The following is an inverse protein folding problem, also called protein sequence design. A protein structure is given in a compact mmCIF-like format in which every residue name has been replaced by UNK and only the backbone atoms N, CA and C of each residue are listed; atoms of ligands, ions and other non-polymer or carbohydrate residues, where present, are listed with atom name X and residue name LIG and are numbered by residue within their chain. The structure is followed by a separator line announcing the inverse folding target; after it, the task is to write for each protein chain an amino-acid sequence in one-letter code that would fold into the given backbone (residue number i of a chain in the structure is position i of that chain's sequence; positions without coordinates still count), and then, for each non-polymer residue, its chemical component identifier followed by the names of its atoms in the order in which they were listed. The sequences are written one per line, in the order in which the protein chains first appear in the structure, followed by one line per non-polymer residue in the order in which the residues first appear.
data_IF_814644195128
#
_entry.id   IF_814644195128
#
_cell.length_a   1.000
_cell.length_b   1.000
_cell.length_c   1.000
_cell.angle_alpha   90.00
_cell.angle_beta   90.00
_cell.angle_gamma   90.00
#
_symmetry.space_group_name_H-M   'P 1'
#
loop_
_entity.id
_entity.type
_entity.pdbx_description
1 polymer ?
#
# COMPACT_ATOMS: atom_id res chain seq x y z
N UNK A 1 -67.91 -41.29 20.04
CA UNK A 1 -68.60 -42.38 18.95
C UNK A 1 -68.46 -42.03 17.54
N UNK A 2 -68.32 -42.85 16.50
CA UNK A 2 -68.27 -43.15 15.44
C UNK A 2 -67.44 -41.85 14.10
N UNK A 3 -66.16 -42.30 13.73
CA UNK A 3 -65.76 -42.15 12.96
C UNK A 3 -66.78 -42.88 11.73
N UNK A 4 -66.94 -42.40 10.33
CA UNK A 4 -66.44 -42.85 8.91
C UNK A 4 -66.32 -42.22 8.02
N UNK A 5 -65.43 -42.10 7.16
CA UNK A 5 -65.22 -41.20 5.99
C UNK A 5 -65.96 -41.86 5.08
N UNK A 6 -66.35 -41.17 3.52
CA UNK A 6 -66.09 -41.36 2.58
C UNK A 6 -65.43 -40.92 1.51
N UNK A 7 -64.56 -41.21 1.08
CA UNK A 7 -63.36 -40.62 -0.56
C UNK A 7 -64.32 -40.87 -2.20
N UNK A 8 -64.07 -39.98 -2.84
CA UNK A 8 -64.01 -40.34 -3.95
C UNK A 8 -62.65 -39.17 -4.87
N UNK A 9 -61.77 -40.10 -4.82
CA UNK A 9 -60.94 -40.54 -6.20
C UNK A 9 -60.73 -39.52 -7.33
N UNK A 10 -59.82 -39.35 -7.25
CA UNK A 10 -58.39 -39.11 -8.02
C UNK A 10 -58.87 -39.66 -9.82
N UNK A 11 -57.62 -38.61 -10.56
CA UNK A 11 -57.39 -38.41 -11.96
C UNK A 11 -57.70 -37.31 -12.51
N UNK A 12 -56.29 -36.60 -13.23
CA UNK A 12 -55.11 -36.60 -13.29
C UNK A 12 -54.57 -35.44 -13.90
N UNK A 13 -53.19 -35.30 -14.05
CA UNK A 13 -52.44 -35.03 -15.05
C UNK A 13 -51.99 -33.07 -14.96
N UNK A 14 -50.90 -32.57 -14.41
CA UNK A 14 -50.50 -31.71 -14.15
C UNK A 14 -49.05 -31.47 -14.18
N UNK A 15 -48.52 -31.03 -15.72
CA UNK A 15 -47.64 -30.99 -16.13
C UNK A 15 -47.15 -29.25 -15.78
N UNK A 16 -46.46 -28.51 -15.34
CA UNK A 16 -45.49 -27.58 -15.22
C UNK A 16 -44.06 -27.55 -14.02
N UNK A 17 -42.96 -27.18 -14.72
CA UNK A 17 -41.55 -27.38 -14.43
C UNK A 17 -41.34 -26.66 -13.22
N UNK A 18 -40.54 -27.08 -12.27
CA UNK A 18 -39.70 -26.29 -11.38
C UNK A 18 -38.56 -26.55 -11.89
N UNK A 19 -37.74 -24.67 -12.63
CA UNK A 19 -36.97 -24.77 -12.89
C UNK A 19 -35.75 -25.25 -11.79
N UNK A 20 -34.52 -25.68 -12.31
CA UNK A 20 -33.31 -25.74 -11.59
C UNK A 20 -33.17 -24.59 -10.48
N UNK A 21 -32.24 -24.83 -9.16
CA UNK A 21 -32.23 -23.81 -8.03
C UNK A 21 -30.70 -24.43 -8.94
N UNK A 22 -29.98 -23.63 -9.92
CA UNK A 22 -29.21 -23.08 -10.08
C UNK A 22 -28.55 -22.06 -9.12
N UNK A 23 -27.23 -22.42 -7.92
CA UNK A 23 -27.46 -22.29 -6.64
C UNK A 23 -27.13 -20.50 -6.85
N UNK A 24 -27.77 -20.06 -5.89
CA UNK A 24 -27.36 -19.06 -5.13
C UNK A 24 -26.36 -19.68 -3.69
N UNK A 25 -25.77 -19.54 -4.38
CA UNK A 25 -24.39 -19.95 -2.75
C UNK A 25 -24.48 -18.13 -2.61
N UNK A 26 -25.25 -18.14 -1.36
CA UNK A 26 -25.08 -17.04 -0.42
C UNK A 26 -23.78 -17.06 0.25
N UNK A 27 -22.63 -16.61 -0.72
CA UNK A 27 -21.43 -16.22 -0.15
C UNK A 27 -21.38 -15.73 0.94
N UNK A 28 -21.88 -16.02 2.41
CA UNK A 28 -21.49 -15.34 3.61
C UNK A 28 -20.40 -15.30 3.91
N UNK A 29 -19.63 -13.39 3.38
CA UNK A 29 -18.33 -12.62 3.29
C UNK A 29 -17.76 -12.83 4.63
N UNK A 30 -18.31 -13.76 5.80
CA UNK A 30 -17.60 -13.86 7.01
C UNK A 30 -16.73 -15.02 6.88
N UNK A 31 -15.91 -14.97 6.33
CA UNK A 31 -15.04 -16.10 6.34
C UNK A 31 -13.75 -15.43 6.06
N UNK A 32 -12.91 -15.31 6.90
CA UNK A 32 -11.49 -14.58 6.14
C UNK A 32 -11.25 -15.66 5.06
N UNK A 33 -10.37 -14.88 3.79
CA UNK A 33 -9.97 -15.16 2.93
C UNK A 33 -8.60 -16.51 3.22
N UNK A 34 -8.86 -17.41 2.14
CA UNK A 34 -7.82 -18.48 2.47
C UNK A 34 -6.32 -17.60 2.59
N UNK A 35 -5.45 -18.29 2.84
CA UNK A 35 -4.00 -18.13 2.63
C UNK A 35 -3.37 -19.01 2.01
N UNK A 36 -2.16 -18.48 1.36
CA UNK A 36 -1.03 -19.51 0.35
C UNK A 36 -0.39 -20.46 1.70
N UNK A 37 -0.57 -21.78 1.85
CA UNK A 37 0.73 -22.07 2.67
C UNK A 37 1.87 -22.55 2.24
N UNK A 38 2.76 -22.08 3.49
CA UNK A 38 4.40 -22.32 2.95
C UNK A 38 4.41 -21.44 1.96
N UNK A 39 4.32 -19.94 2.21
CA UNK A 39 4.52 -18.39 1.34
C UNK A 39 6.29 -18.85 1.10
N UNK A 40 6.44 -18.55 -0.47
CA UNK A 40 8.03 -18.24 0.09
C UNK A 40 8.65 -16.82 0.95
N UNK A 41 10.01 -17.13 0.97
CA UNK A 41 10.75 -15.48 1.28
C UNK A 41 10.77 -14.65 0.31
N UNK A 42 9.73 -13.85 0.08
CA UNK A 42 9.43 -12.78 -1.01
C UNK A 42 8.16 -12.31 -1.51
N UNK A 43 8.29 -11.71 -2.47
CA UNK A 43 7.08 -11.20 -3.02
C UNK A 43 6.64 -12.12 -4.41
N UNK A 44 5.08 -12.85 -3.88
CA UNK A 44 4.35 -13.83 -4.31
C UNK A 44 2.82 -13.34 -4.86
N UNK A 45 2.08 -14.27 -6.24
CA UNK A 45 0.92 -14.22 -6.05
C UNK A 45 0.61 -14.45 -4.95
N UNK A 46 -0.95 -13.71 -3.78
CA UNK A 46 -1.60 -13.48 -3.37
C UNK A 46 -2.44 -15.08 -3.20
N UNK A 47 -3.44 -15.57 -2.41
CA UNK A 47 -4.60 -16.58 -2.65
C UNK A 47 -5.34 -15.80 -3.16
N UNK A 48 -6.11 -14.46 -3.24
CA UNK A 48 -6.72 -13.82 -3.72
C UNK A 48 -7.04 -12.47 -4.16
N UNK A 49 -7.58 -11.57 -4.95
CA UNK A 49 -7.40 -10.50 -5.25
C UNK A 49 -8.94 -9.96 -4.77
N UNK A 50 -9.10 -8.95 -4.00
CA UNK A 50 -9.97 -8.03 -3.95
C UNK A 50 -10.03 -6.44 -4.70
N UNK A 51 -11.50 -6.12 -4.82
CA UNK A 51 -12.21 -5.07 -5.68
C UNK A 51 -11.91 -4.07 -4.50
N UNK A 52 -12.53 -2.65 -4.61
CA UNK A 52 -12.46 -1.40 -3.57
C UNK A 52 -13.12 -0.97 -4.15
N UNK A 53 -14.02 -0.17 -3.06
CA UNK A 53 -15.09 1.34 -3.65
C UNK A 53 -14.70 2.56 -3.44
N UNK A 54 -15.19 3.48 -3.74
CA UNK A 54 -14.79 4.63 -3.41
C UNK A 54 -15.55 5.52 -2.87
N UNK A 55 -15.09 5.75 -1.48
CA UNK A 55 -15.91 6.80 -0.26
C UNK A 55 -15.60 8.17 -0.85
N UNK A 56 -14.75 9.16 -0.85
CA UNK A 56 -14.82 10.43 -1.80
C UNK A 56 -13.61 10.89 -1.50
N UNK A 57 -13.31 11.89 -2.45
CA UNK A 57 -12.10 12.70 -2.61
C UNK A 57 -12.22 13.67 -1.68
N UNK A 58 -10.41 14.41 -1.42
CA UNK A 58 -10.99 15.87 -0.63
C UNK A 58 -8.92 16.29 -0.33
N UNK A 59 -9.40 17.54 -0.72
CA UNK A 59 -7.61 18.54 -0.05
C UNK A 59 -8.17 18.25 1.04
N UNK A 60 -6.51 17.99 1.36
CA UNK A 60 -5.69 18.09 2.78
C UNK A 60 -5.06 19.05 2.92
N UNK A 61 -5.17 20.32 3.19
CA UNK A 61 -4.28 21.71 2.90
C UNK A 61 -3.32 21.78 1.63
N UNK A 62 -2.87 21.09 1.31
CA UNK A 62 -1.65 21.42 -0.45
C UNK A 62 -2.11 20.13 -0.88
N UNK A 63 -2.68 19.32 -0.14
CA UNK A 63 -2.81 17.83 -0.76
C UNK A 63 -3.92 17.08 -0.85
N UNK A 64 -3.44 16.26 -2.15
CA UNK A 64 -4.94 15.80 -2.45
C UNK A 64 -5.02 14.37 -1.67
N UNK A 65 -6.34 13.75 -1.00
CA UNK A 65 -6.76 12.42 -0.47
C UNK A 65 -7.93 11.60 -0.82
N UNK A 66 -7.63 10.51 -1.37
CA UNK A 66 -8.35 10.21 -1.77
C UNK A 66 -9.02 8.26 -0.17
N UNK A 67 -10.19 8.59 -0.16
CA UNK A 67 -10.59 7.50 0.92
C UNK A 67 -11.31 6.08 -0.06
N UNK A 68 -11.48 5.40 0.04
CA UNK A 68 -11.59 3.65 -0.27
C UNK A 68 -11.87 2.96 0.58
N UNK A 69 -12.54 1.98 0.27
CA UNK A 69 -12.89 0.90 1.41
C UNK A 69 -12.80 -0.38 0.63
N UNK A 70 -12.64 -1.45 1.31
CA UNK A 70 -12.85 -2.84 1.02
C UNK A 70 -13.58 -3.73 2.33
N UNK A 71 -13.55 -4.93 1.75
CA UNK A 71 -13.87 -6.25 3.12
C UNK A 71 -12.78 -5.63 4.04
N UNK A 72 -12.76 -6.29 5.30
CA UNK A 72 -11.77 -6.11 6.40
C UNK A 72 -10.83 -7.58 5.82
N UNK A 73 -9.70 -6.81 6.16
CA UNK A 73 -8.45 -7.26 5.97
C UNK A 73 -7.39 -7.85 6.67
N UNK A 74 -7.12 -8.87 6.75
CA UNK A 74 -5.70 -9.04 7.91
C UNK A 74 -4.86 -9.01 7.34
N UNK A 75 -3.43 -8.18 8.11
CA UNK A 75 -2.29 -7.25 7.82
C UNK A 75 -0.93 -8.12 8.22
N UNK A 76 0.22 -7.45 7.83
CA UNK A 76 1.55 -7.70 8.69
C UNK A 76 1.78 -6.49 8.98
N UNK A 77 2.09 -6.37 10.14
CA UNK A 77 3.31 -5.22 10.90
C UNK A 77 4.84 -5.62 10.61
N UNK A 78 5.84 -4.86 10.52
CA UNK A 78 7.21 -5.32 10.86
C UNK A 78 7.16 -5.08 12.15
N UNK A 79 8.58 -6.26 12.44
CA UNK A 79 9.22 -6.32 14.26
C UNK A 79 10.10 -6.75 14.21
N UNK A 80 10.99 -5.90 14.73
CA UNK A 80 12.59 -6.77 15.52
C UNK A 80 12.26 -7.58 16.52
N UNK A 81 13.37 -9.01 16.23
CA UNK A 81 13.09 -9.93 17.31
C UNK A 81 14.77 -10.03 16.82
N UNK A 82 15.58 -9.51 18.23
CA UNK A 82 16.79 -10.01 18.20
C UNK A 82 17.77 -8.89 17.17
N UNK A 83 18.48 -9.94 16.08
CA UNK A 83 18.86 -9.28 15.17
C UNK A 83 18.37 -9.43 13.95
N UNK A 84 17.15 -9.95 13.92
CA UNK A 84 16.03 -10.34 12.37
C UNK A 84 14.76 -9.49 12.61
N UNK A 85 14.35 -9.38 11.43
CA UNK A 85 13.08 -8.39 10.84
C UNK A 85 12.12 -9.57 10.52
N UNK A 86 11.17 -10.14 11.78
CA UNK A 86 9.86 -10.81 11.00
C UNK A 86 8.62 -9.58 10.76
N UNK A 87 7.13 -10.25 10.07
CA UNK A 87 6.04 -9.68 10.52
C UNK A 87 5.52 -10.04 11.67
N UNK A 88 4.70 -9.59 12.16
CA UNK A 88 3.22 -10.02 13.35
C UNK A 88 2.10 -9.54 12.35
N UNK A 89 1.47 -10.54 12.44
CA UNK A 89 -0.35 -10.54 12.25
C UNK A 89 -0.77 -9.73 12.33
N UNK A 90 -1.65 -8.92 12.40
CA UNK A 90 -3.24 -8.38 12.79
C UNK A 90 -3.77 -9.19 11.92
N UNK A 91 -5.36 -9.64 12.87
CA UNK A 91 -6.09 -10.46 12.28
C UNK A 91 -7.14 -9.37 12.23
N UNK A 92 -8.69 -9.91 11.83
CA UNK A 92 -9.59 -9.17 11.74
C UNK A 92 -10.38 -9.42 12.78
N UNK A 93 -10.91 -8.32 13.85
CA UNK A 93 -11.79 -8.28 14.32
C UNK A 93 -13.41 -8.97 14.21
N UNK A 94 -14.41 -9.20 15.31
CA UNK A 94 -15.41 -9.94 15.32
C UNK A 94 -16.47 -8.54 14.22
N UNK A 95 -15.62 -7.10 14.97
CA UNK A 95 -16.72 -5.85 14.77
C UNK A 95 -15.79 -4.92 13.21
N UNK A 96 -15.04 -5.57 12.92
CA UNK A 96 -14.73 -5.16 11.87
C UNK A 96 -15.60 -5.24 10.60
N UNK A 97 -16.08 -3.69 10.47
CA UNK A 97 -16.64 -3.66 9.21
C UNK A 97 -16.38 -3.27 7.79
N UNK A 98 -15.12 -2.48 8.04
CA UNK A 98 -14.59 -2.65 6.58
C UNK A 98 -13.09 -2.46 6.61
N UNK A 99 -11.97 -2.32 5.55
CA UNK A 99 -10.78 -2.01 5.75
C UNK A 99 -10.71 -0.45 4.79
N UNK A 100 -10.76 0.56 5.58
CA UNK A 100 -10.49 1.70 5.15
C UNK A 100 -9.53 2.64 5.00
N UNK A 101 -8.90 2.51 3.61
CA UNK A 101 -7.75 3.04 3.09
C UNK A 101 -7.75 4.51 2.55
N UNK A 102 -6.37 5.15 2.81
CA UNK A 102 -6.16 6.55 2.33
C UNK A 102 -4.87 6.34 1.44
N UNK A 103 -4.99 7.30 -0.13
CA UNK A 103 -4.12 7.54 -0.72
C UNK A 103 -3.82 8.89 -0.82
N UNK A 104 -2.60 9.64 -0.46
CA UNK A 104 -2.51 10.62 -0.49
C UNK A 104 -1.19 11.20 -1.34
N UNK A 105 -1.37 12.34 -1.97
CA UNK A 105 -0.66 13.05 -3.02
C UNK A 105 -0.51 14.65 -3.52
N UNK A 106 0.22 14.79 -3.85
CA UNK A 106 0.26 16.20 -4.72
C UNK A 106 -0.54 15.81 -5.79
N UNK A 107 -1.41 16.80 -5.62
CA UNK A 107 -2.39 16.61 -7.11
C UNK A 107 -1.63 17.49 -8.72
N UNK A 108 -0.56 17.93 -8.05
CA UNK A 108 -0.21 18.65 -9.39
C UNK A 108 1.24 17.83 -9.96
N UNK A 109 1.63 17.41 -8.86
CA UNK A 109 2.95 16.58 -9.36
C UNK A 109 2.41 14.82 -9.60
N UNK A 110 1.66 14.41 -8.78
CA UNK A 110 1.37 13.22 -8.42
C UNK A 110 2.20 11.98 -8.09
N UNK A 111 2.74 12.68 -6.95
CA UNK A 111 4.01 12.38 -6.12
C UNK A 111 3.20 11.93 -4.77
N UNK A 112 3.23 10.80 -4.55
CA UNK A 112 2.54 10.26 -3.59
C UNK A 112 3.05 10.64 -2.26
N UNK A 113 2.52 10.84 -0.99
CA UNK A 113 3.54 11.28 0.36
C UNK A 113 3.44 10.02 1.14
N UNK A 114 4.54 9.19 1.24
CA UNK A 114 4.96 8.40 2.13
C UNK A 114 5.24 9.18 3.43
N UNK A 115 5.91 8.71 4.72
CA UNK A 115 6.60 9.35 5.99
C UNK A 115 5.50 10.38 6.58
N UNK A 116 4.64 10.63 6.26
CA UNK A 116 2.81 11.39 6.80
C UNK A 116 2.62 10.04 8.11
N UNK A 117 2.60 10.91 9.27
CA UNK A 117 1.22 10.33 10.10
C UNK A 117 0.13 10.60 9.77
N UNK A 118 -0.99 9.54 9.65
CA UNK A 118 -2.23 9.80 9.32
C UNK A 118 -3.33 9.21 10.21
N UNK A 119 -4.08 10.04 10.88
CA UNK A 119 -5.40 9.46 11.75
C UNK A 119 -6.69 9.69 10.60
N UNK A 120 -7.52 8.73 10.91
CA UNK A 120 -9.08 8.93 10.87
C UNK A 120 -10.24 8.85 11.76
N UNK A 121 -10.84 9.84 11.68
CA UNK A 121 -11.97 10.01 12.55
C UNK A 121 -12.98 9.54 11.94
N UNK A 122 -14.38 8.95 12.30
CA UNK A 122 -15.46 8.50 11.25
C UNK A 122 -16.55 8.70 12.61
N UNK A 123 -17.54 9.59 12.23
CA UNK A 123 -18.81 10.00 12.70
C UNK A 123 -20.00 9.63 11.99
N UNK A 124 -20.86 9.76 12.67
CA UNK A 124 -22.11 10.45 12.49
C UNK A 124 -23.11 10.90 13.27
N UNK A 125 -24.40 11.51 12.92
CA UNK A 125 -25.52 12.74 13.54
C UNK A 125 -25.14 12.34 14.85
N UNK A 126 -24.98 11.08 15.27
CA UNK A 126 -24.81 10.68 16.67
C UNK A 126 -23.70 10.91 17.95
N UNK A 127 -22.76 11.36 16.73
CA UNK A 127 -21.77 10.92 17.55
C UNK A 127 -20.24 10.44 17.09
N UNK A 128 -19.24 10.39 17.70
CA UNK A 128 -18.02 9.33 17.24
C UNK A 128 -18.01 8.43 17.30
N UNK A 129 -17.78 7.45 15.92
CA UNK A 129 -17.89 5.74 16.01
C UNK A 129 -16.55 5.26 16.01
N UNK A 130 -15.48 5.86 15.55
CA UNK A 130 -14.34 5.37 15.75
C UNK A 130 -13.40 6.43 14.98
N UNK A 131 -12.13 6.26 16.17
CA UNK A 131 -10.68 7.19 15.90
C UNK A 131 -9.46 6.77 15.71
N UNK A 132 -8.69 6.56 14.61
CA UNK A 132 -7.57 5.89 14.93
C UNK A 132 -6.23 6.61 14.32
N UNK A 133 -5.02 6.10 14.99
CA UNK A 133 -3.70 6.61 13.79
C UNK A 133 -3.41 4.85 12.74
N UNK A 134 -3.55 5.73 11.44
CA UNK A 134 -3.82 4.28 10.61
C UNK A 134 -2.14 3.90 10.40
N UNK A 135 -2.28 2.55 9.61
CA UNK A 135 -0.76 1.97 9.57
C UNK A 135 -0.76 2.53 7.88
N UNK A 136 0.52 3.19 7.41
CA UNK A 136 1.66 2.84 6.48
C UNK A 136 1.49 1.58 6.03
N UNK A 137 0.87 1.58 4.51
CA UNK A 137 1.27 0.01 3.86
C UNK A 137 1.05 0.26 2.63
N UNK A 138 1.87 -1.28 2.40
CA UNK A 138 2.07 -1.99 1.31
C UNK A 138 1.56 -2.71 0.21
N UNK A 139 0.64 -2.96 -0.85
CA UNK A 139 0.15 -3.78 -1.36
C UNK A 139 0.22 -3.96 -2.66
N UNK A 140 0.36 -4.98 -3.59
CA UNK A 140 0.41 -5.12 -4.87
C UNK A 140 -0.31 -4.19 -5.50
N UNK A 141 -1.64 -4.38 -5.26
CA UNK A 141 -2.95 -3.61 -5.67
C UNK A 141 -2.38 -2.06 -5.70
N UNK A 142 -2.73 -1.45 -5.13
CA UNK A 142 -2.67 0.08 -4.49
C UNK A 142 -1.16 0.37 -4.28
N UNK A 143 0.15 -0.80 -3.94
CA UNK A 143 1.19 0.17 -3.42
C UNK A 143 1.47 1.03 -2.55
N UNK A 144 1.88 2.06 -2.20
CA UNK A 144 1.96 2.86 -0.70
C UNK A 144 0.81 3.60 -0.20
N UNK A 145 -0.41 3.21 0.87
CA UNK A 145 -1.06 3.90 1.15
C UNK A 145 -1.43 3.70 2.48
N UNK A 146 -2.29 4.36 3.28
CA UNK A 146 -2.87 4.24 4.40
C UNK A 146 -3.84 3.37 4.93
N UNK A 147 -4.20 2.66 5.90
CA UNK A 147 -5.20 2.30 6.42
C UNK A 147 -5.41 1.21 7.75
N UNK A 148 -6.50 0.67 7.77
CA UNK A 148 -6.70 -0.22 8.85
C UNK A 148 -8.17 -0.87 8.97
N UNK A 149 -8.82 -1.69 9.45
CA UNK A 149 -9.94 -2.01 10.11
C UNK A 149 -10.77 -1.17 11.06
N UNK A 150 -11.92 -0.90 11.00
CA UNK A 150 -13.18 0.35 11.17
C UNK A 150 -14.30 -0.50 11.84
N UNK A 151 -14.37 -0.61 12.96
CA UNK A 151 -16.10 -0.71 12.69
C UNK A 151 -17.49 0.04 12.47
N UNK A 152 -18.30 -0.43 12.14
CA UNK A 152 -19.42 0.54 11.75
C UNK A 152 -20.84 0.22 12.18
N UNK A 153 -21.98 1.51 12.57
CA UNK A 153 -23.16 0.89 13.31
C UNK A 153 -24.03 0.35 12.20
N UNK A 154 -24.11 -0.83 10.94
CA UNK A 154 -24.52 -1.04 10.18
C UNK A 154 -24.67 0.30 9.19
N UNK A 155 -25.90 -0.02 8.21
CA UNK A 155 -26.20 1.12 7.04
C UNK A 155 -26.53 2.24 7.41
N UNK A 156 -25.65 3.37 7.09
CA UNK A 156 -25.55 5.10 7.58
C UNK A 156 -24.99 6.03 6.83
N UNK A 157 -24.91 6.91 7.15
CA UNK A 157 -24.46 8.13 6.35
C UNK A 157 -23.43 8.81 7.57
N UNK A 158 -21.59 8.06 7.32
CA UNK A 158 -20.87 8.30 8.05
C UNK A 158 -19.88 9.95 7.29
N UNK A 159 -19.06 10.55 8.02
CA UNK A 159 -18.71 11.09 8.23
C UNK A 159 -16.81 11.05 8.26
N UNK A 160 -16.11 10.58 6.98
CA UNK A 160 -14.88 10.36 7.71
C UNK A 160 -13.86 11.24 7.12
N UNK A 161 -13.52 11.98 8.77
CA UNK A 161 -12.41 12.94 8.45
C UNK A 161 -10.62 12.43 8.47
N UNK A 162 -10.10 12.22 7.75
CA UNK A 162 -8.57 12.45 7.36
C UNK A 162 -7.51 13.26 7.88
N UNK A 163 -7.20 13.26 8.80
CA UNK A 163 -6.28 14.37 9.44
C UNK A 163 -4.85 13.95 8.74
N UNK A 164 -3.75 14.52 8.15
CA UNK A 164 -3.04 14.31 7.17
C UNK A 164 -1.49 15.29 7.69
N UNK A 165 -0.33 14.73 8.62
CA UNK A 165 0.14 15.40 9.01
C UNK A 165 1.53 15.50 8.02
N UNK A 166 2.28 16.61 8.41
CA UNK A 166 3.57 17.30 7.85
C UNK A 166 4.28 15.95 7.30
N UNK A 167 4.56 15.64 6.38
CA UNK A 167 5.84 14.98 6.14
C UNK A 167 6.83 15.17 6.45
N UNK A 168 7.76 14.07 6.92
CA UNK A 168 9.17 14.67 7.59
C UNK A 168 10.05 13.75 6.99
N UNK A 169 10.27 14.64 5.98
CA UNK A 169 11.16 14.45 4.70
C UNK A 169 11.44 15.41 3.78
N UNK A 170 12.77 15.60 3.66
CA UNK A 170 13.29 16.71 2.60
C UNK A 170 12.25 16.93 1.17
N UNK A 171 12.17 18.17 1.00
CA UNK A 171 11.68 18.82 -0.59
C UNK A 171 12.13 19.39 -1.41
N UNK A 172 12.25 19.09 -2.68
CA UNK A 172 12.90 19.76 -3.35
C UNK A 172 11.93 20.23 -4.73
N UNK A 173 12.49 21.32 -5.26
CA UNK A 173 11.88 21.71 -6.58
C UNK A 173 10.62 22.58 -6.58
N UNK A 174 9.43 21.99 -6.67
CA UNK A 174 8.28 22.92 -6.65
C UNK A 174 7.40 22.17 -4.82
N UNK A 175 8.06 21.40 -4.55
CA UNK A 175 7.43 20.66 -3.66
C UNK A 175 8.09 21.08 -2.15
N UNK A 176 9.24 21.88 -2.58
CA UNK A 176 9.78 22.49 -1.04
C UNK A 176 8.79 23.16 -0.22
N UNK A 177 7.95 23.62 -0.78
CA UNK A 177 7.37 25.14 0.35
C UNK A 177 5.65 24.39 0.25
N UNK A 178 5.72 23.35 -0.16
CA UNK A 178 4.66 22.38 0.37
C UNK A 178 4.39 21.10 1.40
N UNK A 179 2.39 21.03 1.76
CA UNK A 179 2.80 20.43 3.11
C UNK A 179 3.32 20.23 4.51
N UNK A 180 3.54 22.08 4.45
CA UNK A 180 4.83 22.16 5.60
C UNK A 180 3.84 22.27 6.98
N UNK A 181 2.22 22.11 7.18
CA UNK A 181 1.67 22.42 8.21
C UNK A 181 0.82 20.62 8.20
N UNK A 182 -0.06 20.02 9.22
CA UNK A 182 -0.91 19.40 9.13
C UNK A 182 -2.10 20.14 8.43
N UNK A 183 -2.73 19.04 8.04
CA UNK A 183 -4.53 19.67 7.36
C UNK A 183 -5.24 18.48 7.53
N UNK A 184 -6.74 18.43 7.49
CA UNK A 184 -7.93 17.60 7.39
C UNK A 184 -8.31 17.87 6.12
N UNK A 185 -8.80 16.44 5.50
CA UNK A 185 -9.92 16.54 4.69
C UNK A 185 -11.28 15.64 5.02
N UNK A 186 -12.23 16.10 4.82
CA UNK A 186 -13.51 15.35 5.41
C UNK A 186 -14.42 14.77 4.09
N UNK A 187 -14.89 13.78 3.90
CA UNK A 187 -15.35 13.06 2.95
C UNK A 187 -16.77 12.57 3.63
N UNK A 188 -17.62 12.28 3.13
CA UNK A 188 -19.36 11.59 3.17
C UNK A 188 -19.37 10.08 2.87
N UNK A 189 -19.86 9.14 3.65
CA UNK A 189 -19.79 7.97 3.58
C UNK A 189 -20.94 7.36 3.85
N UNK A 190 -21.83 6.88 2.54
CA UNK A 190 -23.18 6.42 2.29
C UNK A 190 -22.69 5.00 2.41
N UNK A 191 -22.58 4.55 3.78
CA UNK A 191 -22.03 2.73 3.48
C UNK A 191 -23.22 1.99 3.64
N UNK A 192 -23.32 1.10 3.32
CA UNK A 192 -24.13 0.08 2.68
C UNK A 192 -23.21 -1.43 2.99
N UNK A 193 -23.45 -2.18 3.58
CA UNK A 193 -23.30 -3.59 3.91
C UNK A 193 -23.29 -4.27 2.68
N UNK A 194 -24.68 -4.69 2.35
CA UNK A 194 -25.47 -4.95 0.47
C UNK A 194 -23.91 -4.47 -0.22
N UNK A 195 -23.66 -3.33 -0.39
CA UNK A 195 -23.09 -2.90 -1.75
C UNK A 195 -21.21 -2.80 -1.44
N UNK A 196 -20.67 -3.31 0.19
CA UNK A 196 -19.45 -3.72 0.81
C UNK A 196 -19.46 -5.71 -0.16
N UNK A 197 -20.57 -5.87 0.33
CA UNK A 197 -21.09 -7.52 0.02
C UNK A 197 -21.22 -7.41 -1.69
N UNK A 198 -21.10 -6.71 -2.53
CA UNK A 198 -21.08 -6.53 -3.92
C UNK A 198 -19.37 -6.63 -4.42
N UNK A 199 -18.57 -5.94 -3.56
CA UNK A 199 -17.05 -5.67 -3.88
C UNK A 199 -16.33 -7.00 -4.53
N UNK A 200 -16.25 -7.04 -5.91
CA UNK A 200 -15.31 -7.96 -6.67
C UNK A 200 -14.35 -8.66 -5.56
N UNK A 201 -14.11 -10.16 -5.90
CA UNK A 201 -13.64 -11.66 -5.07
C UNK A 201 -13.42 -11.76 -6.01
N UNK A 202 -11.79 -12.03 -6.30
CA UNK A 202 -11.46 -13.28 -7.04
C UNK A 202 -10.31 -13.55 -6.19
N UNK A 203 -10.70 -15.25 -6.08
CA UNK A 203 -9.59 -16.53 -5.90
C UNK A 203 -9.13 -17.08 -6.44
N UNK A 204 -7.49 -17.04 -6.86
CA UNK A 204 -6.47 -17.42 -8.30
C UNK A 204 -6.94 -19.15 -7.89
N UNK A 205 -6.44 -19.82 -8.74
CA UNK A 205 -6.06 -21.17 -8.51
C UNK A 205 -5.15 -21.33 -7.62
N UNK A 206 -5.19 -22.94 -7.38
CA UNK A 206 -4.04 -23.16 -6.40
C UNK A 206 -2.74 -23.59 -7.06
N UNK A 207 -2.89 -23.49 -8.64
CA UNK A 207 -1.12 -23.30 -9.41
C UNK A 207 -0.92 -22.04 -9.54
N UNK A 208 -1.36 -21.01 -9.34
CA UNK A 208 -0.69 -19.78 -9.32
C UNK A 208 -0.32 -18.81 -8.31
N UNK A 209 -0.98 -19.58 -7.16
CA UNK A 209 -0.91 -19.00 -5.61
C UNK A 209 0.40 -19.04 -5.57
N UNK A 210 1.10 -18.81 -4.42
CA UNK A 210 2.42 -18.54 -3.89
C UNK A 210 3.69 -18.05 -5.25
N UNK A 211 3.41 -18.47 -6.24
CA UNK A 211 4.51 -18.16 -7.67
C UNK A 211 5.39 -16.99 -7.33
N UNK A 212 6.71 -16.78 -7.34
CA UNK A 212 7.44 -15.58 -7.17
C UNK A 212 6.66 -14.46 -8.22
N UNK A 213 5.71 -13.87 -8.30
CA UNK A 213 5.52 -12.92 -9.37
C UNK A 213 4.80 -12.00 -8.04
N UNK A 214 3.77 -11.20 -8.80
CA UNK A 214 3.26 -10.42 -8.32
C UNK A 214 1.70 -9.98 -9.06
N UNK A 215 0.70 -9.26 -8.74
CA UNK A 215 -0.46 -9.06 -9.63
C UNK A 215 -0.23 -7.17 -10.08
N UNK A 216 -0.67 -7.06 -11.21
CA UNK A 216 -0.93 -5.82 -11.48
C UNK A 216 -1.78 -4.98 -10.54
N UNK A 217 -0.61 -3.13 -10.42
CA UNK A 217 -1.58 -2.48 -9.55
C UNK A 217 -2.79 -2.30 -10.47
N UNK A 218 -3.88 -2.02 -9.62
CA UNK A 218 -5.33 -1.91 -9.87
C UNK A 218 -5.25 0.01 -10.36
N UNK A 219 -5.43 0.01 -11.73
CA UNK A 219 -5.42 1.06 -12.15
C UNK A 219 -6.64 2.10 -12.13
N UNK A 220 -6.80 3.24 -11.34
CA UNK A 220 -7.97 4.11 -11.04
C UNK A 220 -7.15 5.76 -11.76
N UNK A 221 -8.15 5.80 -12.75
CA UNK A 221 -7.57 6.89 -13.49
C UNK A 221 -7.09 8.22 -12.80
N UNK A 222 -8.07 8.51 -11.35
CA UNK A 222 -8.00 9.59 -10.60
C UNK A 222 -6.91 9.50 -9.60
N UNK A 223 -5.88 8.21 -9.41
CA UNK A 223 -5.05 8.22 -8.02
C UNK A 223 -4.27 7.34 -8.12
N UNK A 224 -3.22 8.04 -7.94
CA UNK A 224 -1.81 7.38 -8.34
C UNK A 224 -1.35 6.37 -7.55
N UNK A 225 -0.56 5.26 -8.12
CA UNK A 225 -0.37 3.81 -7.04
C UNK A 225 0.72 4.16 -6.73
N UNK A 226 1.40 5.13 -6.76
CA UNK A 226 2.98 5.22 -6.05
C UNK A 226 4.42 4.65 -6.86
N UNK A 227 4.35 4.97 -8.00
CA UNK A 227 6.10 4.17 -8.83
C UNK A 227 7.22 4.83 -8.73
N UNK A 228 8.31 4.10 -8.83
CA UNK A 228 9.49 5.15 -9.27
C UNK A 228 9.21 5.60 -10.38
N UNK A 229 9.39 6.68 -10.84
CA UNK A 229 9.96 7.49 -12.47
C UNK A 229 10.37 6.30 -12.99
N UNK A 230 9.98 6.28 -14.41
CA UNK A 230 10.48 5.49 -15.67
C UNK A 230 12.04 5.69 -15.86
N UNK A 231 11.94 7.43 -15.79
CA UNK A 231 13.96 7.50 -16.33
C UNK A 231 14.04 8.31 -14.51
N UNK A 232 14.64 9.04 -14.21
CA UNK A 232 15.54 9.74 -13.21
C UNK A 232 16.62 10.72 -14.37
N UNK A 233 16.46 11.64 -14.15
CA UNK A 233 17.74 12.75 -14.78
C UNK A 233 18.83 12.51 -13.89
N UNK A 234 20.10 12.77 -15.09
CA UNK A 234 21.28 12.57 -14.48
C UNK A 234 21.82 11.12 -14.87
N UNK A 235 23.24 10.73 -14.45
CA UNK A 235 23.97 9.51 -14.94
C UNK A 235 23.56 8.81 -13.57
N UNK A 236 23.19 7.25 -14.66
CA UNK A 236 22.64 6.21 -13.48
C UNK A 236 24.38 5.51 -13.19
N UNK A 237 23.91 5.16 -11.87
CA UNK A 237 25.20 4.16 -11.22
C UNK A 237 24.71 2.41 -11.34
N UNK A 238 23.31 2.37 -11.93
CA UNK A 238 22.93 0.91 -12.34
C UNK A 238 22.14 0.54 -10.62
N UNK A 239 21.86 -0.86 -10.72
CA UNK A 239 20.38 -1.69 -10.02
C UNK A 239 21.23 -2.51 -9.15
N UNK A 240 20.37 -2.73 -8.40
CA UNK A 240 20.82 -3.85 -7.09
C UNK A 240 19.87 -4.33 -6.58
N UNK A 241 19.83 -5.99 -5.95
CA UNK A 241 18.98 -5.95 -4.77
C UNK A 241 18.80 -6.85 -3.58
N UNK A 242 18.10 -6.20 -2.68
CA UNK A 242 18.65 -7.00 -1.62
C UNK A 242 17.03 -7.62 -1.00
N UNK A 243 17.01 -8.75 -0.90
CA UNK A 243 15.87 -9.85 -1.00
C UNK A 243 15.21 -9.51 -2.00
N UNK A 244 14.02 -9.21 -2.49
CA UNK A 244 13.07 -8.67 -3.64
C UNK A 244 13.25 -6.83 -3.56
N UNK A 245 13.99 -6.24 -2.72
CA UNK A 245 13.76 -4.97 -2.95
C UNK A 245 14.65 -4.40 -3.94
N UNK A 246 14.65 -3.89 -4.71
CA UNK A 246 15.19 -3.24 -6.08
C UNK A 246 15.41 -1.71 -6.12
N UNK A 247 17.26 -1.79 -5.87
CA UNK A 247 17.84 -0.50 -5.34
C UNK A 247 17.95 0.08 -6.75
N UNK A 248 17.99 1.47 -7.14
CA UNK A 248 18.74 2.25 -8.32
C UNK A 248 18.89 3.17 -7.63
N UNK A 249 20.78 3.71 -8.39
CA UNK A 249 21.12 4.87 -7.88
C UNK A 249 21.41 6.04 -9.31
N UNK A 250 21.65 6.79 -8.61
CA UNK A 250 21.50 7.89 -9.86
C UNK A 250 22.78 9.32 -9.58
N UNK A 251 23.18 10.14 -10.21
CA UNK A 251 24.19 11.08 -9.45
C UNK A 251 23.54 12.13 -10.32
N UNK A 252 22.80 13.22 -10.04
CA UNK A 252 21.77 14.30 -10.37
C UNK A 252 22.55 15.55 -9.95
N UNK A 253 22.54 16.46 -11.10
CA UNK A 253 23.45 17.61 -10.93
C UNK A 253 22.36 18.54 -11.66
N UNK A 254 21.74 19.21 -9.97
CA UNK A 254 20.45 20.32 -10.31
C UNK A 254 20.79 21.50 -9.64
N UNK A 255 20.52 22.80 -9.72
CA UNK A 255 20.43 23.70 -8.49
C UNK A 255 19.63 23.60 -7.38
N UNK A 256 18.53 22.79 -7.61
CA UNK A 256 17.57 22.65 -6.31
C UNK A 256 18.74 21.83 -5.39
N UNK A 257 19.60 20.54 -5.64
CA UNK A 257 19.64 20.16 -4.56
C UNK A 257 21.30 20.97 -4.24
N UNK A 258 21.32 22.54 -4.54
CA UNK A 258 22.53 23.00 -3.91
C UNK A 258 24.00 22.81 -5.03
N UNK A 259 24.66 23.32 -4.11
CA UNK A 259 26.29 23.06 -4.98
C UNK A 259 26.77 22.13 -6.02
N UNK A 260 26.60 20.91 -4.26
CA UNK A 260 27.32 19.79 -4.99
C UNK A 260 26.51 18.64 -6.24
N UNK A 261 26.65 17.46 -6.28
CA UNK A 261 25.58 17.04 -7.37
C UNK A 261 25.15 16.02 -6.15
N UNK A 262 24.17 15.47 -6.47
CA UNK A 262 23.15 14.44 -5.87
C UNK A 262 22.93 13.22 -6.08
N UNK A 263 23.34 12.14 -4.98
CA UNK A 263 23.43 10.59 -5.05
C UNK A 263 21.84 10.29 -4.77
N UNK A 264 21.02 10.27 -5.51
CA UNK A 264 19.23 9.42 -5.59
C UNK A 264 19.52 8.29 -5.50
N UNK A 265 18.71 7.44 -4.90
CA UNK A 265 18.68 6.08 -4.57
C UNK A 265 16.98 5.54 -4.61
N UNK A 266 16.50 5.31 -5.51
CA UNK A 266 14.73 4.62 -5.42
C UNK A 266 14.93 3.08 -5.15
N UNK A 267 14.02 3.07 -4.07
CA UNK A 267 13.40 1.46 -3.87
C UNK A 267 12.20 1.32 -3.94
N UNK A 268 12.38 -0.06 -5.15
CA UNK A 268 11.06 -0.29 -5.40
C UNK A 268 10.99 -1.99 -5.45
N UNK A 269 9.42 -2.06 -5.59
CA UNK A 269 9.08 -3.33 -5.68
C UNK A 269 9.55 -4.12 -6.83
N UNK A 270 9.82 -5.23 -7.27
CA UNK A 270 10.71 -6.08 -8.18
C UNK A 270 9.76 -6.04 -9.40
N UNK A 271 8.53 -5.93 -9.64
CA UNK A 271 7.64 -6.30 -10.68
C UNK A 271 6.75 -5.61 -10.71
N UNK A 272 6.17 -4.87 -9.90
CA UNK A 272 5.72 -3.36 -10.39
C UNK A 272 6.23 -2.15 -10.15
N UNK A 273 7.57 -1.91 -10.06
CA UNK A 273 7.82 -0.65 -9.70
C UNK A 273 7.29 0.25 -8.59
N UNK A 274 6.42 0.10 -7.73
CA UNK A 274 5.56 0.03 -6.88
C UNK A 274 7.09 0.81 -5.75
N UNK A 275 7.01 2.19 -5.12
CA UNK A 275 7.18 3.24 -4.11
C UNK A 275 7.95 2.14 -3.06
N UNK A 276 8.69 2.20 -2.28
CA UNK A 276 8.82 1.21 -1.49
C UNK A 276 9.43 2.55 0.00
N UNK A 277 8.66 2.78 0.92
CA UNK A 277 9.46 4.01 2.01
C UNK A 277 9.37 3.31 3.23
N UNK A 278 10.31 4.10 3.98
CA UNK A 278 10.57 3.58 5.61
C UNK A 278 11.33 2.70 5.91
N UNK A 279 12.48 2.81 4.93
CA UNK A 279 13.56 2.36 5.22
C UNK A 279 14.67 2.90 5.48
N UNK A 280 15.81 2.33 6.56
CA UNK A 280 17.32 2.70 6.66
C UNK A 280 18.07 2.55 5.83
N UNK A 281 18.91 3.44 4.62
CA UNK A 281 19.56 3.20 3.65
C UNK A 281 21.03 4.24 4.16
N UNK A 282 22.30 3.28 4.15
CA UNK A 282 23.24 4.52 4.04
C UNK A 282 24.05 3.81 2.51
N UNK A 283 24.81 5.19 2.45
CA UNK A 283 26.17 4.78 1.20
C UNK A 283 27.32 5.10 1.27
N UNK A 284 27.84 4.72 0.64
CA UNK A 284 29.68 4.97 0.86
C UNK A 284 29.82 5.18 -0.67
N UNK A 285 30.22 6.25 -0.85
CA UNK A 285 30.94 6.73 -2.30
C UNK A 285 32.41 6.53 -2.03
N UNK A 286 32.91 6.06 -3.19
CA UNK A 286 34.78 6.47 -2.88
C UNK A 286 35.33 7.95 -3.21
N UNK A 287 36.26 8.28 -2.92
CA UNK A 287 37.14 9.40 -3.20
C UNK A 287 38.34 9.21 -3.33
N UNK A 288 39.58 10.50 -3.72
CA UNK A 288 40.63 10.40 -3.93
C UNK A 288 41.19 10.84 -2.27
N UNK A 289 42.00 9.86 -2.23
CA UNK A 289 42.20 9.37 -0.34
C UNK A 289 41.37 9.19 0.73
N UNK A 290 39.92 9.81 0.38
CA UNK A 290 38.60 9.73 1.12
C UNK A 290 37.66 9.66 0.98
N UNK A 291 36.45 8.98 1.27
CA UNK A 291 35.56 8.76 0.61
C UNK A 291 34.68 10.08 0.48
N UNK A 292 33.78 10.38 -0.75
CA UNK A 292 33.41 11.37 -1.13
C UNK A 292 32.17 11.54 -0.48
N UNK A 293 31.67 10.68 -0.17
CA UNK A 293 30.21 10.26 0.83
C UNK A 293 30.39 9.23 2.06
N UNK A 294 30.18 9.23 2.86
CA UNK A 294 30.04 7.72 3.88
C UNK A 294 28.90 8.16 4.92
N UNK A 295 27.90 7.69 4.88
CA UNK A 295 26.84 8.05 5.71
C UNK A 295 25.30 7.57 5.32
N UNK A 296 24.01 8.20 6.03
CA UNK A 296 22.52 7.53 5.92
C UNK A 296 22.50 8.85 4.90
N UNK A 297 21.76 7.91 3.95
CA UNK A 297 20.78 8.81 2.90
C UNK A 297 19.51 9.36 3.08
N UNK A 298 18.75 10.51 3.61
CA UNK A 298 17.93 11.08 3.99
C UNK A 298 16.86 11.11 3.14
N UNK A 299 15.42 10.56 3.53
CA UNK A 299 14.38 10.33 2.59
C UNK A 299 14.21 11.73 2.19
N UNK A 300 13.23 11.80 0.69
CA UNK A 300 13.28 12.82 0.42
C UNK A 300 11.88 12.77 -1.14
N UNK A 301 11.26 14.11 -1.37
CA UNK A 301 10.39 14.28 -2.35
C UNK A 301 10.84 15.40 -3.02
N UNK A 302 11.00 15.15 -4.11
CA UNK A 302 11.16 15.77 -5.54
C UNK A 302 10.24 15.33 -6.74
N UNK A 303 9.52 16.42 -7.71
CA UNK A 303 8.17 16.80 -8.19
C UNK A 303 9.39 15.49 -9.18
N UNK A 304 10.10 15.25 -9.89
CA UNK A 304 10.85 14.70 -10.95
C UNK A 304 11.27 13.07 -10.20
N UNK A 305 11.86 13.18 -8.88
CA UNK A 305 12.10 11.91 -9.18
C UNK A 305 11.11 11.14 -8.24
N UNK A 306 10.19 11.74 -7.27
CA UNK A 306 8.92 11.27 -6.43
C UNK A 306 9.81 10.93 -5.38
N UNK A 307 9.59 10.33 -4.61
CA UNK A 307 9.99 9.75 -3.19
C UNK A 307 11.35 9.00 -3.54
N UNK A 308 12.24 9.30 -2.95
CA UNK A 308 13.78 8.44 -2.81
C UNK A 308 14.79 8.85 -1.91
N UNK A 309 15.44 8.38 -1.39
CA UNK A 309 16.61 8.50 -0.22
C UNK A 309 17.97 9.22 -0.99
N UNK A 310 18.31 9.89 -0.85
CA UNK A 310 19.70 10.98 -1.14
C UNK A 310 21.06 11.54 0.01
N UNK A 311 21.35 12.09 -0.34
CA UNK A 311 22.34 12.81 -0.27
C UNK A 311 23.44 13.34 -1.10
N UNK A 312 23.52 14.52 -0.62
CA UNK A 312 24.70 15.67 -1.65
C UNK A 312 25.99 14.92 -1.35
N UNK A 313 27.29 14.37 -2.75
CA UNK A 313 28.30 14.02 -3.08
C UNK A 313 29.10 14.80 -3.26
N UNK A 314 30.57 15.19 -2.43
CA UNK A 314 31.21 16.02 -3.31
C UNK A 314 32.31 15.14 -4.05
N UNK A 315 32.01 14.75 -5.00
CA UNK A 315 32.82 14.58 -6.33
C UNK A 315 33.49 14.77 -7.28
N UNK A 316 34.77 15.08 -7.49
CA UNK A 316 35.29 15.48 -8.88
C UNK A 316 35.61 14.61 -9.78
N UNK A 317 34.95 14.60 -11.00
CA UNK A 317 35.30 13.51 -12.19
C UNK A 317 33.83 12.18 -12.54
N UNK A 318 33.33 12.20 -11.33
CA UNK A 318 31.78 10.98 -11.76
C UNK A 318 31.72 10.14 -10.10
N UNK A 319 31.40 9.57 -10.48
CA UNK A 319 31.08 8.18 -9.21
C UNK A 319 30.71 6.82 -10.22
N UNK A 320 31.78 6.11 -10.58
CA UNK A 320 31.71 4.79 -10.62
C UNK A 320 31.67 3.70 -10.06
N UNK A 321 31.20 3.39 -8.76
CA UNK A 321 30.91 2.79 -8.04
C UNK A 321 29.96 3.64 -6.57
N UNK A 322 29.04 2.93 -6.20
CA UNK A 322 28.71 3.15 -4.69
C UNK A 322 28.29 1.61 -3.79
N UNK A 323 28.64 1.71 -2.73
CA UNK A 323 28.16 1.05 -1.64
C UNK A 323 27.08 1.22 -1.23
N UNK A 324 26.01 0.51 -1.25
CA UNK A 324 24.73 1.04 -0.54
C UNK A 324 24.68 0.09 0.31
N UNK A 325 24.02 0.27 2.20
CA UNK A 325 23.31 -0.83 2.94
C UNK A 325 22.35 -0.72 3.31
N UNK A 326 21.45 -1.00 3.42
CA UNK A 326 19.96 -1.67 3.83
C UNK A 326 20.11 -2.26 5.22
N UNK A 327 20.00 -0.74 6.47
CA UNK A 327 20.40 -0.79 7.72
C UNK A 327 19.12 -1.34 8.50
N UNK A 328 17.99 -0.74 7.98
CA UNK A 328 16.87 -1.59 8.83
C UNK A 328 15.45 -1.60 7.03
N UNK A 329 14.66 -2.40 7.44
CA UNK A 329 14.07 -3.07 6.14
C UNK A 329 12.84 -1.99 6.14
N UNK A 330 11.87 -1.88 5.21
CA UNK A 330 11.03 -0.93 5.00
C UNK A 330 10.37 -1.20 6.19
N UNK A 331 9.63 -0.30 7.16
CA UNK A 331 8.82 -0.51 8.14
C UNK A 331 7.32 0.15 7.79
N UNK A 332 6.85 -0.80 6.91
CA UNK A 332 5.76 0.09 6.64
C UNK A 332 4.58 -1.70 6.47
N UNK A 333 3.62 -1.79 6.87
CA UNK A 333 2.77 -2.86 7.11
C UNK A 333 2.92 -3.55 5.59
N UNK A 334 2.14 -4.56 5.80
CA UNK A 334 2.12 -5.48 4.15
C UNK A 334 0.85 -6.02 4.28
N UNK A 335 -0.05 -6.30 2.64
CA UNK A 335 -0.79 -7.13 2.36
C UNK A 335 -0.04 -8.54 2.17
N UNK A 336 -1.36 -9.72 1.93
CA UNK A 336 -0.42 -10.84 1.43
C UNK A 336 -0.06 -10.35 -0.18
N UNK A 337 1.06 -11.59 0.49
CA UNK A 337 1.78 -11.43 -0.81
C UNK A 337 3.17 -10.22 -1.33
N UNK A 338 2.77 -9.82 -0.13
CA UNK A 338 4.45 -9.35 0.41
C UNK A 338 4.58 -8.97 1.87
N UNK A 339 3.79 -9.94 2.87
CA UNK A 339 4.05 -10.22 4.52
C UNK A 339 5.50 -10.90 4.58
N UNK A 340 6.37 -11.77 3.33
CA UNK A 340 7.57 -12.29 4.09
C UNK A 340 8.21 -11.65 2.79
N UNK A 341 7.99 -10.76 2.33
CA UNK A 341 9.17 -9.80 1.82
C UNK A 341 9.81 -8.68 2.09
N UNK A 342 11.01 -7.78 1.64
CA UNK A 342 11.27 -6.68 2.05
C UNK A 342 11.73 -6.57 3.59
N UNK A 343 12.30 -7.87 4.22
CA UNK A 343 13.00 -8.11 5.64
C UNK A 343 14.45 -8.34 5.43
N UNK A 344 14.78 -8.45 4.63
CA UNK A 344 16.37 -8.57 4.34
C UNK A 344 17.11 -7.12 4.55
N UNK A 345 18.08 -7.13 5.14
CA UNK A 345 19.14 -6.12 5.19
C UNK A 345 20.48 -6.24 4.95
N UNK A 346 21.85 -5.54 4.26
CA UNK A 346 22.87 -5.89 3.62
C UNK A 346 23.20 -4.73 3.19
N UNK A 347 24.21 -5.10 2.27
CA UNK A 347 25.08 -4.39 1.65
C UNK A 347 25.74 -4.82 -0.02
N UNK A 348 25.50 -4.05 -0.95
CA UNK A 348 25.54 -4.17 -2.20
C UNK A 348 26.36 -3.00 -3.14
N UNK A 349 26.66 -3.13 -4.00
CA UNK A 349 27.51 -2.29 -4.69
C UNK A 349 26.56 -2.20 -6.05
N UNK A 350 26.30 -0.82 -6.62
CA UNK A 350 25.95 -0.35 -7.90
C UNK A 350 26.94 0.89 -8.38
N UNK A 351 27.28 0.13 -9.43
CA UNK A 351 28.39 0.25 -10.68
C UNK A 351 27.91 0.50 -12.42
N UNK A 352 28.11 1.48 -12.29
CA UNK A 352 27.60 2.22 -14.01
C UNK A 352 27.89 1.55 -15.19
#
# INVERSE_FOLDING_TARGET
MNRRRFLGAVGAAGVAGLAGCAGFSTTTYSSEPPLVENPPDGVYVPSHIEGMEMVGMGMAGDARVAVTYSYPHRFWTVEQNGQEFTTQRVDIADDDAVHLMASVWDPETGVVLPNTGLSMEIRTDAGLVSQEVVYPMLSQQMGFHYGANFPLDGNDVYDVTVSVGAPSVERFGSLANRFTQPATATVSFDYREGARNEIEYTVFEESRRGQRDAVAPMSMEMMPVGRVPDSVPGTALGEATVGDLVLRGHVVDAERFGDDPYLVVTAATPYNDLVVPGMALSARVPGDGRAAFSGGLDPALDPDLGFHYGAPVSVSGGVDAVELTVEIPPQVARHEGYETAFLETGTVTLSA
#
